data_IF_197581185058
#
_entry.id   IF_197581185058
#
_cell.length_a   1.000
_cell.length_b   1.000
_cell.length_c   1.000
_cell.angle_alpha   90.00
_cell.angle_beta   90.00
_cell.angle_gamma   90.00
#
_symmetry.space_group_name_H-M   'P 1'
#
loop_
_entity.id
_entity.type
_entity.pdbx_description
1 polymer ?
#
# COMPACT_ATOMS: atom_id res chain seq x y z
N UNK A 1 -6.54 24.08 -14.50
CA UNK A 1 -6.72 22.34 -14.99
C UNK A 1 -5.16 22.36 -14.71
N UNK A 2 -4.95 21.72 -14.08
CA UNK A 2 -3.61 20.31 -13.92
C UNK A 2 -3.93 19.80 -15.26
N UNK A 3 -2.24 19.86 -16.06
CA UNK A 3 -1.67 19.63 -16.85
C UNK A 3 -1.96 17.62 -16.59
N UNK A 4 -2.63 17.18 -17.38
CA UNK A 4 -2.05 15.90 -17.11
C UNK A 4 -0.86 15.45 -17.25
N UNK A 5 -0.29 14.44 -15.80
CA UNK A 5 1.18 14.77 -15.91
C UNK A 5 1.52 13.55 -16.75
N UNK A 6 2.70 13.86 -17.29
CA UNK A 6 3.05 12.68 -18.29
C UNK A 6 3.69 11.38 -17.98
N UNK A 7 2.87 10.53 -18.85
CA UNK A 7 3.03 8.93 -17.94
C UNK A 7 5.09 8.53 -17.86
N UNK A 8 5.28 8.91 -19.27
CA UNK A 8 6.68 8.51 -19.18
C UNK A 8 7.66 9.22 -17.84
N UNK A 9 7.73 10.29 -17.84
CA UNK A 9 7.94 11.55 -16.66
C UNK A 9 7.77 10.83 -15.57
N UNK A 10 6.24 10.62 -14.95
CA UNK A 10 6.45 9.79 -13.70
C UNK A 10 6.94 8.70 -13.51
N UNK A 11 7.20 7.89 -14.80
CA UNK A 11 7.79 6.25 -14.81
C UNK A 11 9.53 6.40 -14.29
N UNK A 12 9.48 7.30 -15.38
CA UNK A 12 11.25 8.49 -14.86
C UNK A 12 11.51 8.71 -13.22
N UNK A 13 10.79 9.52 -12.68
CA UNK A 13 10.86 9.59 -11.68
C UNK A 13 10.74 8.43 -10.40
N UNK A 14 9.90 7.58 -10.82
CA UNK A 14 9.82 6.28 -10.08
C UNK A 14 10.56 5.42 -10.10
N UNK A 15 11.48 5.35 -11.19
CA UNK A 15 12.94 4.80 -11.59
C UNK A 15 13.95 5.33 -10.49
N UNK A 16 13.83 6.40 -10.56
CA UNK A 16 15.30 7.46 -9.86
C UNK A 16 14.77 7.10 -8.27
N UNK A 17 13.54 7.21 -7.47
CA UNK A 17 13.47 6.52 -6.27
C UNK A 17 14.61 5.08 -6.09
N UNK A 18 15.56 4.92 -5.34
CA UNK A 18 16.00 4.26 -4.39
C UNK A 18 15.73 3.94 -3.05
N UNK A 19 15.28 4.80 -2.06
CA UNK A 19 14.66 4.97 -0.73
C UNK A 19 13.26 4.22 -0.79
N UNK A 20 13.05 2.85 -0.01
CA UNK A 20 11.70 2.17 0.29
C UNK A 20 11.28 3.58 1.07
N UNK A 21 11.39 3.99 1.71
CA UNK A 21 10.46 5.08 2.51
C UNK A 21 10.16 6.54 1.61
N UNK A 22 10.82 6.80 0.96
CA UNK A 22 10.49 7.84 -0.55
C UNK A 22 9.48 7.00 -0.84
N UNK A 23 9.71 6.10 -1.68
CA UNK A 23 8.94 5.19 -2.20
C UNK A 23 7.51 4.93 -1.50
N UNK A 24 7.25 4.71 -0.69
CA UNK A 24 5.92 4.71 -0.09
C UNK A 24 5.37 5.56 0.24
N UNK A 25 6.21 6.69 0.49
CA UNK A 25 5.76 8.60 0.46
C UNK A 25 4.72 8.98 -0.76
N UNK A 26 5.63 8.59 -2.10
CA UNK A 26 5.21 8.91 -3.22
C UNK A 26 4.10 7.73 -3.40
N UNK A 27 4.30 6.33 -3.48
CA UNK A 27 2.50 5.79 -3.51
C UNK A 27 1.25 6.01 -2.91
N UNK A 28 1.71 6.88 -1.68
CA UNK A 28 0.70 7.22 -0.70
C UNK A 28 0.30 8.60 -1.41
N UNK A 29 0.89 9.53 -1.97
CA UNK A 29 0.62 11.35 -2.08
C UNK A 29 0.67 11.41 -3.60
N UNK A 30 0.63 10.88 -4.58
CA UNK A 30 0.98 10.67 -5.86
C UNK A 30 -0.43 10.98 -6.60
N UNK A 31 -0.86 12.14 -7.43
CA UNK A 31 -2.29 12.22 -7.74
C UNK A 31 -2.85 11.61 -8.40
N UNK A 32 -2.36 10.20 -9.22
CA UNK A 32 -2.57 9.74 -10.35
C UNK A 32 -2.42 8.15 -9.31
N UNK A 33 -3.72 7.48 -9.45
CA UNK A 33 -3.94 5.82 -8.98
C UNK A 33 -3.14 5.01 -9.38
N UNK A 34 -2.66 4.97 -10.53
CA UNK A 34 -1.90 4.11 -11.45
C UNK A 34 -0.55 3.92 -10.85
N UNK A 35 0.06 5.20 -11.15
CA UNK A 35 1.30 5.80 -10.72
C UNK A 35 1.68 5.50 -9.55
N UNK A 36 0.47 5.85 -8.43
CA UNK A 36 0.60 4.94 -7.35
C UNK A 36 0.49 3.19 -7.03
N UNK A 37 0.01 2.81 -7.70
CA UNK A 37 -0.44 0.86 -8.15
C UNK A 37 1.44 0.67 -8.37
N UNK A 38 1.60 1.24 -9.32
CA UNK A 38 2.71 0.88 -9.76
C UNK A 38 4.02 1.21 -8.79
N UNK A 39 4.53 2.22 -8.00
CA UNK A 39 4.73 2.61 -6.82
C UNK A 39 4.85 1.56 -6.07
N UNK A 40 3.80 0.82 -5.83
CA UNK A 40 3.25 0.23 -4.50
C UNK A 40 4.22 -1.10 -4.95
N UNK A 41 3.91 -1.41 -6.40
CA UNK A 41 4.54 -3.08 -6.92
C UNK A 41 5.84 -2.51 -6.78
N UNK A 42 6.63 -1.82 -6.90
CA UNK A 42 8.34 -1.43 -7.15
C UNK A 42 8.38 -2.01 -5.45
N UNK A 43 7.82 -1.15 -4.71
CA UNK A 43 7.87 -1.72 -3.28
C UNK A 43 7.98 -3.19 -3.12
N UNK A 44 7.15 -3.70 -3.44
CA UNK A 44 6.67 -4.81 -3.19
C UNK A 44 7.91 -5.91 -3.67
N UNK A 45 8.24 -5.38 -4.65
CA UNK A 45 9.77 -6.12 -4.74
C UNK A 45 11.10 -5.93 -5.06
N UNK A 46 11.13 -4.69 -3.91
CA UNK A 46 12.35 -4.89 -3.13
C UNK A 46 12.93 -5.90 -2.56
N UNK A 47 14.13 -5.87 -2.50
CA UNK A 47 14.81 -6.90 -1.16
C UNK A 47 14.83 -6.01 0.00
N UNK A 48 13.55 -6.54 0.83
CA UNK A 48 13.75 -5.90 2.50
C UNK A 48 13.00 -6.76 2.90
N UNK A 49 13.15 -6.31 4.51
CA UNK A 49 12.70 -7.90 4.90
C UNK A 49 11.57 -7.61 5.51
N UNK A 50 10.76 -8.71 5.03
CA UNK A 50 8.74 -8.74 5.27
C UNK A 50 8.29 -7.95 6.24
N UNK A 51 8.51 -8.13 7.49
CA UNK A 51 8.00 -6.80 8.42
C UNK A 51 8.11 -5.18 7.88
N UNK A 52 9.14 -5.10 7.26
CA UNK A 52 9.69 -3.72 6.99
C UNK A 52 9.09 -3.36 5.82
N UNK A 53 9.02 -4.10 5.05
CA UNK A 53 7.80 -4.19 3.64
C UNK A 53 6.41 -4.29 3.94
N UNK A 54 5.94 -4.48 4.78
CA UNK A 54 4.61 -4.54 5.33
C UNK A 54 4.55 -3.61 6.21
N UNK A 55 4.96 -2.83 6.39
CA UNK A 55 5.33 -2.21 7.83
C UNK A 55 4.52 -0.20 6.59
N UNK A 56 5.35 -0.30 5.75
CA UNK A 56 5.68 0.43 4.31
C UNK A 56 4.09 0.41 4.05
N UNK A 57 3.85 -0.71 3.51
CA UNK A 57 2.88 -0.88 2.60
C UNK A 57 1.02 -0.20 3.44
N UNK A 58 1.49 -0.67 5.26
CA UNK A 58 0.34 -0.38 5.42
C UNK A 58 0.29 1.07 6.01
N UNK A 59 1.74 1.95 5.78
CA UNK A 59 1.57 3.15 5.50
C UNK A 59 0.62 3.65 4.35
N UNK A 60 1.15 3.00 3.32
CA UNK A 60 0.51 3.46 2.24
C UNK A 60 -0.79 3.99 2.28
N UNK A 61 -1.83 2.50 2.80
CA UNK A 61 -3.37 2.48 3.12
C UNK A 61 -3.96 3.15 3.32
N UNK A 62 -2.99 3.82 4.89
CA UNK A 62 -3.05 5.09 6.12
C UNK A 62 -3.58 6.50 5.22
N UNK A 63 -2.58 6.65 4.46
CA UNK A 63 -2.29 7.90 3.93
C UNK A 63 -2.86 8.07 2.75
N UNK A 64 -3.15 7.52 1.62
CA UNK A 64 -3.46 7.43 0.71
C UNK A 64 -4.92 8.01 0.20
N UNK A 65 -5.05 8.75 -0.86
CA UNK A 65 -6.56 9.66 -0.81
C UNK A 65 -7.20 8.36 -2.34
N UNK A 66 -6.56 7.45 -3.05
CA UNK A 66 -7.12 6.46 -3.64
C UNK A 66 -7.45 5.35 -3.00
N UNK A 67 -9.26 5.02 -3.03
CA UNK A 67 -9.30 3.77 -2.44
C UNK A 67 -9.24 2.52 -3.21
N UNK A 68 -8.62 2.49 -4.74
CA UNK A 68 -7.87 1.63 -5.57
C UNK A 68 -6.81 0.98 -5.01
N UNK A 69 -5.91 2.03 -4.37
CA UNK A 69 -4.36 2.31 -3.97
C UNK A 69 -4.47 1.65 -2.35
N UNK A 70 -5.57 2.19 -1.83
CA UNK A 70 -5.72 0.91 -0.10
C UNK A 70 -6.21 -0.34 -0.81
N UNK A 71 -6.73 -0.42 -1.26
CA UNK A 71 -7.48 -1.99 -1.75
C UNK A 71 -6.08 -2.61 -2.75
N UNK A 72 -5.23 -2.07 -3.05
CA UNK A 72 -4.11 -3.12 -3.97
C UNK A 72 -3.10 -3.30 -2.72
N UNK A 73 -3.05 -2.06 -1.63
CA UNK A 73 -1.99 -2.66 -0.67
C UNK A 73 -2.54 -3.57 0.22
N UNK A 74 -3.49 -3.87 0.18
CA UNK A 74 -4.24 -5.13 0.71
C UNK A 74 -4.27 -6.08 0.89
N UNK A 75 -4.18 -6.69 -0.54
CA UNK A 75 -4.04 -7.60 -1.44
C UNK A 75 -2.32 -8.12 -1.47
N UNK A 76 -1.28 -7.07 -0.99
CA UNK A 76 -0.36 -7.55 -0.51
C UNK A 76 -0.62 -8.54 0.97
N UNK A 77 -1.39 -8.15 1.89
CA UNK A 77 -1.03 -9.01 3.00
C UNK A 77 -1.99 -10.69 2.46
N UNK A 78 -2.63 -10.46 1.94
CA UNK A 78 -2.42 -12.35 0.77
C UNK A 78 -1.59 -12.75 0.80
N UNK A 79 -0.78 -12.18 -0.10
CA UNK A 79 0.53 -12.68 -0.80
C UNK A 79 1.75 -12.69 0.03
N UNK A 80 1.86 -11.73 1.58
CA UNK A 80 2.79 -12.22 2.25
C UNK A 80 3.01 -13.41 2.88
N UNK A 81 4.76 -13.71 3.13
CA UNK A 81 5.10 -14.66 3.77
C UNK A 81 4.59 -14.76 5.60
N UNK A 82 4.77 -13.64 5.61
CA UNK A 82 4.24 -13.30 7.74
C UNK A 82 3.42 -13.86 8.19
N UNK A 83 3.44 -14.57 9.04
CA UNK A 83 2.53 -15.10 10.17
C UNK A 83 1.70 -14.93 9.95
N UNK A 84 0.63 -15.16 10.16
CA UNK A 84 -1.26 -14.78 10.09
C UNK A 84 -1.27 -14.15 11.38
N UNK A 85 -0.90 -14.24 12.34
CA UNK A 85 -1.15 -13.08 13.40
C UNK A 85 -0.15 -12.39 13.29
N UNK A 86 0.46 -11.78 12.73
CA UNK A 86 1.42 -10.73 12.59
C UNK A 86 0.80 -10.05 11.59
N UNK A 87 0.57 -10.59 10.27
CA UNK A 87 -0.79 -9.83 9.76
C UNK A 87 -2.05 -9.45 10.42
N UNK A 88 -2.88 -10.11 10.99
CA UNK A 88 -3.58 -10.12 11.51
C UNK A 88 -3.74 -8.84 12.51
N UNK A 89 -2.56 -8.38 13.46
CA UNK A 89 -1.91 -7.65 14.38
C UNK A 89 -1.77 -6.05 13.30
N UNK A 90 -1.21 -6.12 12.16
CA UNK A 90 -0.62 -5.28 11.30
C UNK A 90 -2.25 -4.65 10.46
N UNK A 91 -2.66 -5.58 10.45
CA UNK A 91 -4.40 -5.35 9.88
C UNK A 91 -5.43 -4.57 10.48
N UNK A 92 -5.51 -5.01 12.57
CA UNK A 92 -5.97 -4.26 13.05
C UNK A 92 -5.28 -2.63 13.00
N UNK A 93 -4.05 -2.50 13.40
CA UNK A 93 -3.51 -0.97 13.22
C UNK A 93 -3.62 -0.01 12.18
N UNK A 94 -4.28 -1.00 11.13
CA UNK A 94 -4.57 -0.09 10.01
C UNK A 94 -5.91 0.18 9.40
N UNK A 95 -6.64 -0.53 10.41
CA UNK A 95 -8.16 -0.31 10.55
C UNK A 95 -8.80 0.72 10.81
N UNK A 96 -8.18 0.91 12.51
CA UNK A 96 -8.85 2.60 12.82
C UNK A 96 -7.99 3.74 12.05
N UNK A 97 -7.38 3.89 11.24
CA UNK A 97 -6.88 5.06 10.75
C UNK A 97 -7.23 4.81 8.97
N UNK A 98 -8.23 3.95 8.54
CA UNK A 98 -8.65 3.46 7.49
C UNK A 98 -9.34 4.40 6.86
N UNK A 99 -9.19 5.44 5.67
CA UNK A 99 -10.63 6.37 5.50
C UNK A 99 -11.61 5.82 4.63
N UNK A 100 -11.38 4.39 3.58
CA UNK A 100 -12.26 4.02 3.39
C UNK A 100 -13.19 3.19 3.50
N UNK A 101 -14.65 3.33 3.84
CA UNK A 101 -15.21 1.66 4.56
C UNK A 101 -15.50 0.63 3.63
N UNK A 102 -15.53 0.67 2.29
CA UNK A 102 -15.37 -0.57 1.19
C UNK A 102 -13.58 -1.45 1.80
N UNK A 103 -12.83 -0.80 1.96
CA UNK A 103 -11.50 -0.93 2.38
C UNK A 103 -11.51 -1.54 3.68
N UNK A 104 -11.98 -1.14 4.76
CA UNK A 104 -12.54 -1.62 6.28
C UNK A 104 -13.14 -2.49 6.28
N UNK A 105 -14.24 -2.73 5.54
CA UNK A 105 -14.70 -3.94 5.56
C UNK A 105 -14.45 -5.20 4.84
N UNK A 106 -13.47 -5.45 3.95
CA UNK A 106 -12.68 -6.31 3.25
C UNK A 106 -11.52 -7.18 4.13
N UNK A 107 -11.12 -5.58 5.21
CA UNK A 107 -10.02 -6.06 6.33
C UNK A 107 -10.75 -6.92 7.51
N UNK A 108 -12.10 -6.63 7.96
CA UNK A 108 -12.50 -6.85 8.83
C UNK A 108 -13.04 -8.43 8.77
N UNK A 109 -13.58 -8.71 7.38
CA UNK A 109 -13.41 -9.77 6.78
C UNK A 109 -13.26 -11.23 7.01
N UNK A 110 -11.90 -10.15 6.13
CA UNK A 110 -10.55 -11.40 6.27
C UNK A 110 -9.68 -11.48 7.96
N UNK A 111 -9.92 -10.56 8.95
CA UNK A 111 -9.85 -11.13 10.32
C UNK A 111 -10.82 -11.90 10.87
N UNK A 112 -11.77 -12.41 10.49
CA UNK A 112 -12.97 -12.98 11.34
C UNK A 112 -12.78 -14.02 10.15
N UNK A 113 -12.48 -14.14 9.18
CA UNK A 113 -12.24 -15.48 7.86
C UNK A 113 -10.71 -16.68 8.74
N UNK A 114 -10.05 -15.43 9.63
CA UNK A 114 -8.79 -16.08 9.95
C UNK A 114 -8.89 -16.37 11.48
N UNK A 115 -10.19 -15.90 12.21
CA UNK A 115 -10.60 -16.34 13.53
C UNK A 115 -9.58 -15.16 14.34
N UNK A 116 -9.54 -14.15 13.85
CA UNK A 116 -8.66 -12.76 14.70
C UNK A 116 -10.00 -11.48 14.69
#
# INVERSE_FOLDING_TARGET
MASPSNPILERLMLNAIKDPGELAEFAASHENPEVCKEALDKLMKMDLLEERKAALICSVVKKTSHEPVARHALGYCAVSTLPDNVKARMLRKALDEIKFESVRKEMEAWLKEHGY
#
